data_IF_142776288701
#
_entry.id   IF_142776288701
#
_cell.length_a   1.000
_cell.length_b   1.000
_cell.length_c   1.000
_cell.angle_alpha   90.00
_cell.angle_beta   90.00
_cell.angle_gamma   90.00
#
_symmetry.space_group_name_H-M   'P 1'
#
loop_
_entity.id
_entity.type
_entity.pdbx_description
1 polymer ?
#
# COMPACT_ATOMS: atom_id res chain seq x y z
N UNK A 1 5.54 -3.90 5.69
CA UNK A 1 4.51 -4.59 5.80
C UNK A 1 3.69 -5.69 6.31
N UNK A 2 4.29 -5.81 7.72
CA UNK A 2 3.47 -5.91 9.17
C UNK A 2 2.72 -5.14 9.60
N UNK A 3 2.10 -3.64 9.07
CA UNK A 3 1.01 -3.65 9.17
C UNK A 3 -0.37 -3.26 8.27
N UNK A 4 0.27 -4.21 7.12
CA UNK A 4 -0.96 -4.78 6.17
C UNK A 4 -1.18 -6.03 6.60
N UNK A 5 -0.24 -7.11 6.97
CA UNK A 5 -0.05 -8.14 7.04
C UNK A 5 -1.12 -8.46 8.63
N UNK A 6 -0.85 -7.69 9.32
CA UNK A 6 -1.55 -7.87 10.79
C UNK A 6 -3.26 -7.11 10.67
N UNK A 7 -3.37 -6.15 9.12
CA UNK A 7 -4.48 -5.22 9.54
C UNK A 7 -5.02 -5.05 8.20
N UNK A 8 -4.59 -5.75 7.00
CA UNK A 8 -4.93 -5.61 5.69
C UNK A 8 -4.89 -4.22 5.29
N UNK A 9 -6.21 -3.59 4.81
CA UNK A 9 -6.25 -1.87 4.24
C UNK A 9 -6.66 -1.30 5.26
N UNK A 10 -6.48 -1.62 6.48
CA UNK A 10 -7.05 -1.00 7.65
C UNK A 10 -6.03 0.84 8.09
N UNK A 11 -5.86 1.08 6.97
CA UNK A 11 -5.12 2.22 6.60
C UNK A 11 -5.15 3.06 8.32
N UNK A 12 -6.09 3.35 8.27
CA UNK A 12 -6.52 4.33 10.15
C UNK A 12 -6.02 3.75 11.07
N UNK A 13 -5.93 1.95 11.38
CA UNK A 13 -5.27 1.22 12.71
C UNK A 13 -3.95 1.32 12.17
N UNK A 14 -3.53 1.11 11.03
CA UNK A 14 -1.77 1.15 10.48
C UNK A 14 -1.27 2.42 10.93
N UNK A 15 -1.90 3.81 10.65
CA UNK A 15 -1.80 4.61 11.09
C UNK A 15 -1.25 5.09 12.50
N UNK A 16 -2.31 4.82 13.22
CA UNK A 16 -2.84 4.36 14.53
C UNK A 16 -1.22 3.97 15.55
N UNK A 17 -1.33 2.90 15.22
CA UNK A 17 -0.21 1.77 15.99
C UNK A 17 1.26 1.87 15.37
N UNK A 18 1.45 2.29 14.22
CA UNK A 18 3.20 2.37 13.77
C UNK A 18 3.48 4.07 13.90
N UNK A 19 3.97 4.23 14.82
CA UNK A 19 4.70 5.84 15.08
C UNK A 19 5.63 5.99 14.17
N UNK A 20 5.82 4.99 13.23
CA UNK A 20 7.55 5.32 12.06
C UNK A 20 6.28 6.09 10.77
N UNK A 21 5.16 6.18 10.82
CA UNK A 21 3.71 6.95 10.30
C UNK A 21 3.36 7.75 10.51
N UNK A 22 3.63 8.82 11.57
CA UNK A 22 3.35 9.72 12.04
C UNK A 22 2.79 10.56 11.14
N UNK A 23 3.99 10.96 9.98
CA UNK A 23 3.60 11.97 9.13
C UNK A 23 3.09 11.78 7.85
N UNK A 24 2.29 10.22 8.04
CA UNK A 24 1.48 9.59 7.08
C UNK A 24 0.08 9.76 7.21
N UNK A 25 -0.63 9.98 6.44
CA UNK A 25 -2.28 9.85 6.28
C UNK A 25 -2.74 8.47 5.74
N UNK A 26 -3.98 7.98 6.23
CA UNK A 26 -4.09 6.78 5.74
C UNK A 26 -4.65 6.52 3.93
N UNK A 27 -4.71 8.23 3.04
CA UNK A 27 -4.79 8.32 1.88
C UNK A 27 -3.65 7.33 1.47
N UNK A 28 -2.61 8.57 1.75
CA UNK A 28 -0.55 8.21 1.40
C UNK A 28 -0.45 7.16 1.85
N UNK A 29 -1.34 6.33 2.45
CA UNK A 29 -0.34 4.77 3.20
C UNK A 29 -1.09 3.90 1.57
N UNK A 30 -2.18 4.61 1.49
CA UNK A 30 -3.20 3.46 -0.52
C UNK A 30 -2.36 3.57 -0.90
N UNK A 31 -1.99 4.93 -1.15
CA UNK A 31 -1.32 5.26 -2.57
C UNK A 31 -0.20 4.38 -2.66
N UNK A 32 0.73 4.43 -1.53
CA UNK A 32 2.08 3.79 -1.34
C UNK A 32 1.97 2.18 -1.30
N UNK A 33 1.17 1.58 -0.75
CA UNK A 33 0.72 0.49 -1.15
C UNK A 33 0.03 -0.49 -2.13
N UNK A 34 -0.41 0.87 -3.24
CA UNK A 34 -0.95 0.44 -4.79
C UNK A 34 0.62 0.44 -5.85
N UNK A 35 0.70 1.91 -5.31
CA UNK A 35 2.62 1.97 -6.28
C UNK A 35 3.75 0.98 -5.73
N UNK A 36 3.59 0.13 -4.78
CA UNK A 36 4.02 -1.21 -4.49
C UNK A 36 3.63 -2.45 -5.05
N UNK A 37 2.29 -2.43 -5.46
CA UNK A 37 2.25 -3.79 -5.97
C UNK A 37 1.76 -3.64 -7.42
N UNK A 38 2.29 -2.50 -7.75
CA UNK A 38 2.45 -1.83 -9.36
C UNK A 38 3.91 -2.37 -9.72
N UNK A 39 4.60 -1.20 -8.47
CA UNK A 39 5.88 -1.86 -8.97
C UNK A 39 6.40 -3.29 -8.90
N UNK A 40 6.36 -3.90 -7.97
CA UNK A 40 6.94 -5.50 -7.90
C UNK A 40 5.81 -6.15 -9.34
N UNK A 41 4.98 -6.17 -9.27
CA UNK A 41 4.30 -6.64 -10.92
C UNK A 41 5.55 -6.17 -11.92
N UNK A 42 5.61 -5.12 -12.20
CA UNK A 42 6.41 -4.37 -13.43
C UNK A 42 7.92 -5.24 -13.54
N UNK A 43 8.56 -5.40 -12.28
CA UNK A 43 9.63 -6.21 -12.27
C UNK A 43 9.35 -7.30 -11.86
N UNK A 44 8.16 -8.02 -11.83
CA UNK A 44 8.68 -9.64 -11.59
C UNK A 44 9.03 -10.06 -10.07
N UNK A 45 9.20 -9.40 -9.24
CA UNK A 45 8.89 -9.92 -7.79
C UNK A 45 7.69 -9.76 -7.27
N UNK A 46 7.47 -10.98 -6.41
CA UNK A 46 6.85 -10.97 -5.57
C UNK A 46 5.49 -10.26 -4.96
N UNK A 47 4.58 -10.71 -5.17
CA UNK A 47 3.67 -9.27 -4.74
C UNK A 47 3.10 -9.20 -3.21
N UNK A 48 3.03 -10.69 -2.86
CA UNK A 48 2.68 -10.79 -1.42
C UNK A 48 1.87 -10.12 -0.77
N UNK A 49 1.82 -9.26 0.52
CA UNK A 49 1.08 -8.31 1.10
C UNK A 49 0.32 -7.79 0.40
N UNK A 50 1.03 -7.02 -0.73
CA UNK A 50 0.53 -6.04 -1.43
C UNK A 50 -1.08 -6.24 -2.41
N UNK A 51 -1.13 -7.71 -2.49
CA UNK A 51 -2.27 -8.10 -3.19
C UNK A 51 -3.34 -7.85 -2.73
N UNK A 52 -3.34 -7.28 -1.01
CA UNK A 52 -4.36 -6.89 -0.49
C UNK A 52 -4.85 -5.44 -0.92
N UNK A 53 -3.90 -4.84 -1.21
CA UNK A 53 -4.04 -3.02 -1.75
C UNK A 53 -4.94 -3.22 -3.19
N UNK A 54 -6.57 -2.77 -2.99
CA UNK A 54 -7.46 -2.47 -4.00
C UNK A 54 -7.84 -1.35 -4.57
N UNK A 55 -8.34 -1.44 -5.43
CA UNK A 55 -8.32 0.16 -5.93
C UNK A 55 -7.76 -0.05 -7.75
N UNK A 56 -8.42 0.25 -8.72
CA UNK A 56 -7.42 0.42 -9.98
C UNK A 56 -6.80 1.87 -10.40
N UNK A 57 -5.66 1.74 -10.55
CA UNK A 57 -4.78 2.64 -11.09
C UNK A 57 -5.60 3.06 -12.02
N UNK A 58 -5.83 4.40 -12.41
CA UNK A 58 -6.20 5.17 -13.41
C UNK A 58 -5.51 4.88 -14.95
N UNK A 59 -4.94 3.68 -16.06
CA UNK A 59 -4.36 3.93 -16.46
C UNK A 59 -3.86 4.93 -17.34
N UNK A 60 -4.37 6.50 -17.45
CA UNK A 60 -4.22 7.30 -17.63
C UNK A 60 -3.06 8.42 -17.03
N UNK A 61 -2.46 7.84 -15.66
CA UNK A 61 -1.15 8.33 -15.11
C UNK A 61 0.07 7.44 -15.17
N UNK A 62 -0.18 7.02 -16.16
CA UNK A 62 1.60 6.40 -16.71
C UNK A 62 1.93 6.97 -17.72
N UNK A 63 3.01 8.22 -17.86
CA UNK A 63 4.53 8.37 -19.07
C UNK A 63 4.93 7.00 -19.58
#
# INVERSE_FOLDING_TARGET
EAGMEKYKTSWKKICKEYAVLYNRNPGQLKDKARNEKFRRSRIGIEIGVFNHATGTRDPSQGQ
#
